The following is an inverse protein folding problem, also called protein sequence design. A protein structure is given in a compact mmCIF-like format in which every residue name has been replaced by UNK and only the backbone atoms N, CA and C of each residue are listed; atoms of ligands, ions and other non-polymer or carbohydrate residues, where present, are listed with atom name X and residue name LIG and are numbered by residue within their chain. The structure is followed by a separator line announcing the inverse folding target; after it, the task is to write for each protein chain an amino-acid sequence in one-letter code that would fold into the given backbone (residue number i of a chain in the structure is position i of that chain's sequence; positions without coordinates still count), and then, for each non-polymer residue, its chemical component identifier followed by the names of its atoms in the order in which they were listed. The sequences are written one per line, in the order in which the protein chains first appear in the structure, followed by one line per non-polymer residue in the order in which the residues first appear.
data_IF_104699917097
#
_entry.id   IF_104699917097
#
_cell.length_a   1.000
_cell.length_b   1.000
_cell.length_c   1.000
_cell.angle_alpha   90.00
_cell.angle_beta   90.00
_cell.angle_gamma   90.00
#
_symmetry.space_group_name_H-M   'P 1'
#
loop_
_entity.id
_entity.type
_entity.pdbx_description
1 polymer ?
#
# COMPACT_ATOMS: atom_id res chain seq x y z
N UNK A 1 1.80 5.12 -1.39
CA UNK A 1 2.78 4.12 -0.17
C UNK A 1 4.09 4.72 0.00
N UNK A 2 5.04 4.74 -0.71
CA UNK A 2 6.51 5.97 -0.24
C UNK A 2 6.01 7.14 0.47
N UNK A 3 4.99 7.21 1.36
CA UNK A 3 4.58 8.53 1.50
C UNK A 3 4.64 10.02 0.35
N UNK A 4 4.41 9.83 -0.70
CA UNK A 4 4.19 11.43 -1.48
C UNK A 4 2.86 11.91 -0.92
N UNK A 5 2.91 13.00 -0.73
CA UNK A 5 1.64 13.91 -0.75
C UNK A 5 0.55 13.91 -1.20
N UNK A 6 1.27 13.97 -2.57
CA UNK A 6 0.12 14.30 -4.02
C UNK A 6 0.76 13.24 -4.83
N UNK A 7 0.04 12.32 -5.69
CA UNK A 7 0.48 11.67 -6.69
C UNK A 7 -0.49 12.17 -8.28
N UNK A 8 0.06 12.93 -9.39
CA UNK A 8 0.04 12.91 -10.49
C UNK A 8 -0.51 12.10 -10.99
N UNK A 9 -1.79 10.96 -11.78
CA UNK A 9 -1.87 10.32 -12.85
C UNK A 9 -2.27 11.13 -14.21
N UNK A 10 -1.67 10.55 -14.98
CA UNK A 10 -2.25 10.65 -17.09
C UNK A 10 -1.74 11.88 -17.18
N UNK A 11 -0.56 12.28 -16.46
CA UNK A 11 -0.22 13.57 -16.76
C UNK A 11 0.59 13.29 -18.30
N UNK A 12 1.74 12.27 -18.30
CA UNK A 12 2.28 11.89 -19.20
C UNK A 12 1.59 11.41 -20.86
N UNK A 13 0.35 11.03 -20.20
CA UNK A 13 -0.43 10.12 -21.51
C UNK A 13 -1.04 11.26 -22.63
N UNK A 14 -0.65 10.64 -24.10
CA UNK A 14 -0.53 11.42 -24.89
C UNK A 14 -2.35 12.13 -25.12
N UNK A 15 -1.86 13.45 -25.63
CA UNK A 15 -3.61 14.13 -25.77
C UNK A 15 -4.43 13.53 -26.21
N UNK A 16 -4.14 12.71 -27.34
CA UNK A 16 -5.13 12.09 -28.47
C UNK A 16 -6.04 11.11 -27.19
N UNK A 17 -5.86 10.46 -26.00
CA UNK A 17 -6.90 10.12 -24.90
C UNK A 17 -7.94 10.64 -24.37
N UNK A 18 -7.55 12.09 -24.68
CA UNK A 18 -8.13 13.46 -24.07
C UNK A 18 -8.66 12.69 -22.17
N UNK A 19 -7.62 11.80 -21.92
CA UNK A 19 -7.74 12.07 -20.22
C UNK A 19 -7.38 12.80 -19.47
N UNK A 20 -8.26 13.81 -18.35
CA UNK A 20 -8.38 14.05 -17.61
C UNK A 20 -6.66 13.75 -16.88
N UNK A 21 -5.90 14.66 -16.11
CA UNK A 21 -5.15 14.67 -14.96
C UNK A 21 -5.72 13.84 -13.83
N UNK A 22 -5.76 13.08 -12.79
CA UNK A 22 -5.89 12.59 -11.68
C UNK A 22 -5.11 12.78 -10.61
N UNK A 23 -5.63 13.88 -10.35
CA UNK A 23 -4.92 13.94 -8.93
C UNK A 23 -5.57 12.96 -7.75
N UNK A 24 -4.18 12.93 -6.77
CA UNK A 24 -4.64 11.97 -5.48
C UNK A 24 -3.68 12.64 -4.50
N UNK A 25 -4.60 12.85 -3.21
CA UNK A 25 -3.91 13.46 -2.17
C UNK A 25 -3.58 12.08 -1.17
N UNK A 26 -2.62 11.84 -0.43
CA UNK A 26 -2.51 10.91 0.44
C UNK A 26 -3.18 11.41 1.84
N UNK A 27 -3.25 12.65 2.20
CA UNK A 27 -3.76 13.27 3.45
C UNK A 27 -5.73 12.34 3.62
N UNK A 28 -6.33 12.82 2.08
CA UNK A 28 -7.53 12.42 1.73
C UNK A 28 -7.58 10.98 2.02
N UNK A 29 -7.16 10.23 1.45
CA UNK A 29 -6.84 9.24 1.68
C UNK A 29 -7.25 8.15 2.74
N UNK A 30 -5.91 8.72 3.32
CA UNK A 30 -5.78 8.17 4.93
C UNK A 30 -6.80 8.83 6.03
N UNK A 31 -7.74 9.64 5.72
CA UNK A 31 -8.80 10.57 6.64
C UNK A 31 -10.52 9.53 6.15
N UNK A 32 -10.35 9.40 5.13
CA UNK A 32 -11.29 8.75 4.32
C UNK A 32 -11.13 7.14 4.61
N UNK A 33 -10.06 6.54 4.38
CA UNK A 33 -9.87 5.28 5.35
C UNK A 33 -10.20 4.86 6.93
N UNK A 34 -9.72 5.99 7.80
CA UNK A 34 -9.89 6.24 8.50
C UNK A 34 -8.60 5.38 9.16
N UNK A 35 -7.29 5.49 8.45
CA UNK A 35 -5.94 5.08 9.24
C UNK A 35 -4.95 5.75 9.23
N UNK A 36 -3.70 5.71 9.71
CA UNK A 36 -2.20 5.87 9.27
C UNK A 36 -1.70 5.63 8.78
N UNK A 37 -0.49 6.56 8.15
CA UNK A 37 0.07 5.86 7.10
C UNK A 37 0.78 4.20 7.56
N UNK A 38 1.26 4.32 8.55
CA UNK A 38 1.71 2.35 8.56
C UNK A 38 0.55 1.25 8.32
N UNK A 39 -0.59 1.85 8.50
CA UNK A 39 -1.61 1.13 8.40
C UNK A 39 -1.89 0.90 7.19
N UNK A 40 -1.68 2.11 6.06
CA UNK A 40 -2.07 2.23 5.10
C UNK A 40 -1.07 1.60 4.25
N UNK A 41 0.54 1.27 4.95
CA UNK A 41 1.39 0.86 4.02
C UNK A 41 1.10 -0.69 4.21
N UNK A 42 0.37 -1.44 5.16
CA UNK A 42 0.28 -3.09 5.79
C UNK A 42 -1.31 -3.09 4.57
N UNK A 43 -1.77 -2.26 4.17
CA UNK A 43 -2.94 -2.40 3.50
C UNK A 43 -2.68 -2.57 2.44
N UNK A 44 -1.37 -2.03 1.66
CA UNK A 44 -1.04 -1.84 -0.03
C UNK A 44 0.07 -3.08 0.13
N UNK A 45 0.49 -3.75 0.71
CA UNK A 45 1.18 -5.08 0.92
C UNK A 45 -0.10 -5.99 0.74
N UNK A 46 -0.82 -5.78 1.44
CA UNK A 46 -2.09 -7.10 1.46
C UNK A 46 -2.90 -7.46 0.30
N UNK A 47 -2.95 -5.97 -0.57
CA UNK A 47 -3.77 -5.84 -1.52
C UNK A 47 -2.79 -6.40 -2.50
N UNK A 48 -1.65 -6.30 -2.57
CA UNK A 48 -0.58 -6.93 -3.49
C UNK A 48 0.03 -5.60 -3.98
N UNK A 49 1.54 -5.68 -3.73
CA UNK A 49 2.89 -4.82 -4.20
C UNK A 49 3.99 -5.49 -5.02
N UNK A 50 4.52 -4.95 -5.27
CA UNK A 50 5.69 -5.30 -6.43
C UNK A 50 7.08 -6.02 -5.93
N UNK A 51 7.30 -5.85 -4.11
CA UNK A 51 8.27 -6.08 -3.52
C UNK A 51 7.91 -7.76 -2.67
N UNK A 52 7.34 -8.13 -2.53
CA UNK A 52 6.66 -9.44 -1.73
C UNK A 52 5.37 -9.74 -2.41
N UNK A 53 5.10 -11.09 -2.09
CA UNK A 53 3.87 -12.35 -2.27
C UNK A 53 2.83 -11.43 -1.40
N UNK A 54 1.65 -11.88 -1.82
CA UNK A 54 0.02 -11.67 -1.31
C UNK A 54 -0.58 -12.80 -0.99
N UNK A 55 -1.49 -12.69 -0.14
CA UNK A 55 -2.57 -13.77 0.46
C UNK A 55 -3.80 -13.88 -0.14
N UNK A 56 -3.20 -15.20 -1.06
CA UNK A 56 -4.38 -15.59 -1.93
C UNK A 56 -5.77 -15.30 -1.26
N UNK A 57 -6.95 -14.78 -2.41
CA UNK A 57 -7.79 -14.69 -2.05
C UNK A 57 -8.42 -13.49 -0.99
N UNK A 58 -6.95 -12.82 -0.57
CA UNK A 58 -7.11 -11.33 -0.06
C UNK A 58 -6.86 -10.57 -1.12
N UNK A 59 -8.05 -9.80 -1.67
CA UNK A 59 -8.27 -8.80 -2.47
C UNK A 59 -8.64 -7.02 -1.82
N UNK A 60 -8.82 -6.02 -2.36
CA UNK A 60 -8.74 -4.75 -2.01
C UNK A 60 -9.64 -4.83 -0.42
N UNK A 61 -11.07 -5.33 -0.58
CA UNK A 61 -12.21 -5.40 0.15
C UNK A 61 -11.98 -5.75 1.11
N UNK A 62 -11.05 -6.89 1.00
CA UNK A 62 -10.94 -7.82 2.41
C UNK A 62 -10.03 -7.51 2.91
N UNK A 63 -8.46 -6.22 2.50
CA UNK A 63 -7.44 -6.02 3.01
C UNK A 63 -7.82 -4.34 4.15
N UNK A 64 -8.80 -4.28 3.50
CA UNK A 64 -9.68 -2.91 4.12
C UNK A 64 -10.25 -2.71 5.03
N UNK A 65 -11.00 -4.53 5.37
CA UNK A 65 -11.68 -5.02 6.31
C UNK A 65 -10.64 -5.18 7.25
N UNK A 66 -9.44 -6.06 7.21
CA UNK A 66 -8.85 -6.66 8.01
C UNK A 66 -7.87 -5.64 8.68
N UNK A 67 -7.21 -4.69 7.69
CA UNK A 67 -6.49 -3.55 8.36
C UNK A 67 -7.86 -2.52 9.85
N UNK A 68 -9.20 -2.46 8.91
CA UNK A 68 -9.86 -1.67 10.17
C UNK A 68 -9.79 -2.55 11.25
N UNK A 69 -9.47 -3.71 11.22
CA UNK A 69 -9.84 -4.69 12.77
C UNK A 69 -8.83 -4.78 13.49
N UNK A 70 -7.63 -5.21 13.11
CA UNK A 70 -6.25 -5.79 13.01
C UNK A 70 -5.12 -4.63 13.15
N UNK A 71 -5.27 -3.66 12.35
CA UNK A 71 -4.24 -2.72 12.42
C UNK A 71 -2.86 -2.77 11.56
N UNK A 72 -2.60 -4.39 11.58
CA UNK A 72 -1.22 -4.41 11.32
C UNK A 72 -1.83 -6.12 10.75
N UNK A 73 -0.48 -5.72 10.09
CA UNK A 73 -0.24 -8.10 9.61
C UNK A 73 -0.17 -8.76 10.01
N UNK A 74 1.07 -8.37 11.24
CA UNK A 74 1.40 -9.29 12.05
C UNK A 74 0.13 -9.99 13.18
N UNK A 75 -0.73 -8.97 13.20
CA UNK A 75 -2.41 -8.93 13.84
C UNK A 75 -3.20 -9.62 13.21
N UNK A 76 -3.22 -9.36 11.60
CA UNK A 76 -4.13 -10.17 10.69
C UNK A 76 -3.65 -11.81 10.77
N UNK A 77 -2.51 -12.06 10.71
CA UNK A 77 -1.65 -13.43 10.52
C UNK A 77 -2.17 -13.92 12.05
N UNK A 78 -2.46 -13.70 13.30
CA UNK A 78 -3.03 -13.74 14.45
C UNK A 78 -4.37 -14.47 14.41
N UNK A 79 -5.09 -13.41 13.71
CA UNK A 79 -6.37 -13.54 13.65
C UNK A 79 -7.35 -14.20 12.43
N UNK A 80 -6.84 -14.57 11.37
CA UNK A 80 -7.31 -15.29 10.20
C UNK A 80 -7.10 -16.59 10.10
N UNK A 81 -8.19 -17.42 9.22
CA UNK A 81 -8.29 -18.61 9.37
C UNK A 81 -7.04 -18.95 8.04
N UNK A 82 -6.43 -19.66 8.39
CA UNK A 82 -4.86 -19.91 7.78
C UNK A 82 -5.42 -21.19 6.93
N UNK A 83 -6.58 -21.73 7.18
CA UNK A 83 -6.79 -23.05 6.14
C UNK A 83 -7.34 -22.48 4.78
N UNK A 84 -8.29 -21.65 5.01
CA UNK A 84 -8.61 -20.81 3.96
C UNK A 84 -7.85 -19.34 3.27
N UNK A 85 -7.09 -19.13 3.99
CA UNK A 85 -6.04 -17.90 3.68
C UNK A 85 -5.04 -17.87 3.79
N UNK A 86 -4.16 -18.69 3.30
CA UNK A 86 -2.57 -18.97 3.47
C UNK A 86 -1.60 -18.44 3.10
N UNK A 87 -0.58 -18.06 4.11
CA UNK A 87 -0.17 -16.59 3.51
C UNK A 87 1.13 -17.55 2.99
N UNK A 88 2.25 -16.88 1.97
CA UNK A 88 2.91 -17.57 1.17
C UNK A 88 4.00 -18.25 2.34
N UNK A 89 4.56 -18.95 1.62
CA UNK A 89 5.89 -19.63 2.15
C UNK A 89 7.22 -18.30 2.23
N UNK A 90 7.65 -18.36 3.86
CA UNK A 90 8.74 -16.95 4.24
C UNK A 90 7.96 -15.81 3.40
N UNK A 91 7.07 -15.43 4.28
CA UNK A 91 6.48 -14.12 3.36
C UNK A 91 6.70 -13.37 3.91
N UNK A 92 7.93 -12.25 3.01
CA UNK A 92 8.92 -11.20 3.78
C UNK A 92 8.25 -9.79 3.55
N UNK A 93 7.44 -9.95 4.19
CA UNK A 93 6.07 -9.21 4.43
C UNK A 93 6.85 -7.60 5.09
N UNK A 94 7.83 -8.02 6.20
CA UNK A 94 8.35 -6.82 6.92
C UNK A 94 9.60 -6.34 6.23
N UNK A 95 10.65 -7.39 4.92
CA UNK A 95 11.67 -6.59 4.14
C UNK A 95 10.95 -5.26 3.31
N UNK A 96 9.51 -5.68 2.59
CA UNK A 96 8.51 -4.66 1.70
C UNK A 96 8.15 -3.24 3.03
N UNK A 97 7.74 -3.58 3.85
CA UNK A 97 6.97 -3.08 4.85
C UNK A 97 8.55 -1.87 4.81
N UNK A 98 9.25 -2.10 5.47
CA UNK A 98 10.70 -1.16 5.91
C UNK A 98 11.30 -0.27 4.39
N UNK A 99 11.29 -1.07 3.16
CA UNK A 99 11.54 -0.39 2.19
C UNK A 99 10.19 0.72 1.87
N UNK A 100 9.13 0.69 1.97
CA UNK A 100 7.91 1.78 2.06
C UNK A 100 8.14 2.78 2.87
N UNK A 101 8.52 2.45 4.17
CA UNK A 101 9.24 3.32 5.26
C UNK A 101 10.10 4.38 5.15
N UNK A 102 11.45 3.23 4.55
CA UNK A 102 12.51 4.42 4.83
C UNK A 102 13.02 3.89 3.34
N UNK A 103 12.42 4.21 2.01
CA UNK A 103 13.06 3.88 0.90
C UNK A 103 14.77 4.57 0.80
N UNK A 104 15.41 4.04 0.42
CA UNK A 104 16.28 4.99 -0.34
C UNK A 104 16.06 5.94 -1.81
N UNK A 105 16.49 7.23 -1.19
CA UNK A 105 15.72 7.99 -1.73
C UNK A 105 17.26 9.39 -1.73
N UNK A 106 17.05 9.93 -3.08
CA UNK A 106 18.14 11.31 -3.46
C UNK A 106 17.64 12.42 -2.27
N UNK A 107 18.40 13.00 -1.70
CA UNK A 107 18.36 14.45 -0.87
C UNK A 107 18.17 15.28 -2.03
N UNK A 108 17.07 15.76 -1.67
CA UNK A 108 16.86 16.86 -2.68
C UNK A 108 17.22 18.33 -2.48
N UNK A 109 17.99 18.40 -1.34
CA UNK A 109 19.01 19.71 -1.72
C UNK A 109 20.06 19.58 -2.39
N UNK A 110 20.48 18.26 -2.77
CA UNK A 110 21.22 17.94 -3.48
C UNK A 110 21.17 17.76 -5.38
N UNK A 111 20.13 18.09 -5.42
CA UNK A 111 18.92 17.41 -6.87
C UNK A 111 19.24 19.40 -7.41
N UNK A 112 19.28 19.66 -8.66
CA UNK A 112 19.66 20.89 -9.19
C UNK A 112 18.17 20.92 -10.39
#
# INVERSE_FOLDING_TARGET
TFGSDIVLRHLTFSEARKMPIQEIHLKTVLQELNINHKEFIDLCILMGCDYTESIRGIGPKKSIELIRNHKNIESILNNIDKDKYPPPDNWNFQGARELFEHPEVTDPETIE
#
